data_IF_303225807945
#
_entry.id   IF_303225807945
#
_cell.length_a   1.000
_cell.length_b   1.000
_cell.length_c   1.000
_cell.angle_alpha   90.00
_cell.angle_beta   90.00
_cell.angle_gamma   90.00
#
_symmetry.space_group_name_H-M   'P 1'
#
loop_
_entity.id
_entity.type
_entity.pdbx_description
1 polymer ?
#
# COMPACT_ATOMS: atom_id res chain seq x y z
N UNK A 1 -13.92 -33.57 -7.36
CA UNK A 1 -12.96 -32.86 -7.69
C UNK A 1 -13.07 -31.72 -6.21
N UNK A 2 -12.39 -31.57 -5.38
CA UNK A 2 -12.27 -30.52 -3.95
C UNK A 2 -11.64 -29.71 -4.56
N UNK A 3 -12.55 -28.21 -4.47
CA UNK A 3 -11.47 -27.01 -4.55
C UNK A 3 -11.37 -25.79 -3.65
N UNK A 4 -10.56 -25.62 -3.00
CA UNK A 4 -10.14 -24.50 -1.39
C UNK A 4 -8.86 -23.64 -2.65
N UNK A 5 -9.91 -22.39 -1.82
CA UNK A 5 -9.05 -21.35 -2.51
C UNK A 5 -8.02 -20.84 -1.28
N UNK A 6 -7.10 -20.61 -1.29
CA UNK A 6 -5.75 -19.69 -0.50
C UNK A 6 -5.88 -18.11 -0.74
N UNK A 7 -5.71 -17.60 0.11
CA UNK A 7 -5.97 -16.15 0.36
C UNK A 7 -4.40 -15.41 -0.51
N UNK A 8 -4.22 -14.79 -1.44
CA UNK A 8 -2.98 -14.31 -1.73
C UNK A 8 -3.47 -12.99 -2.37
N UNK A 9 -2.62 -11.84 -2.30
CA UNK A 9 -2.86 -10.31 -2.84
C UNK A 9 -1.74 -9.49 -1.95
N UNK A 10 -0.88 -9.09 -2.60
CA UNK A 10 -0.07 -7.98 -1.66
C UNK A 10 -0.61 -6.31 -1.98
N UNK A 11 -2.03 -6.04 -2.41
CA UNK A 11 -2.48 -5.21 -2.51
C UNK A 11 -4.09 -5.11 -1.21
N UNK A 12 -3.88 -6.45 -0.24
CA UNK A 12 -4.61 -6.10 0.68
C UNK A 12 -6.35 -6.37 0.27
N UNK A 13 -6.77 -6.40 -0.69
CA UNK A 13 -8.01 -6.16 -1.59
C UNK A 13 -8.73 -7.17 -1.12
N UNK A 14 -8.60 -8.72 -1.09
CA UNK A 14 -9.63 -9.68 -0.95
C UNK A 14 -10.79 -8.98 0.38
N UNK A 15 -11.87 -9.59 -0.26
CA UNK A 15 -12.82 -9.46 1.37
C UNK A 15 -12.92 -10.75 2.23
N UNK A 16 -13.50 -10.56 3.34
CA UNK A 16 -13.59 -11.47 4.62
C UNK A 16 -12.69 -12.06 5.22
N UNK A 17 -11.20 -11.60 5.14
CA UNK A 17 -10.11 -12.15 4.95
C UNK A 17 -9.73 -10.47 6.32
N UNK A 18 -8.83 -10.47 7.41
CA UNK A 18 -8.54 -9.59 8.05
C UNK A 18 -7.29 -9.03 7.23
N UNK A 19 -6.55 -8.92 6.72
CA UNK A 19 -5.36 -9.19 5.52
C UNK A 19 -4.99 -10.32 4.65
N UNK A 20 -3.91 -10.13 3.68
CA UNK A 20 -3.92 -11.55 2.61
C UNK A 20 -2.63 -11.68 2.64
N UNK A 21 -2.08 -12.88 2.79
CA UNK A 21 -0.92 -13.28 2.50
C UNK A 21 0.02 -12.73 1.25
N UNK A 22 1.34 -12.51 1.32
CA UNK A 22 2.19 -11.04 0.53
C UNK A 22 1.66 -9.77 1.25
N UNK A 23 0.71 -9.83 1.55
CA UNK A 23 0.86 -7.80 1.89
C UNK A 23 1.53 -7.31 3.07
N UNK A 24 2.03 -8.23 4.03
CA UNK A 24 2.34 -8.08 5.26
C UNK A 24 4.00 -7.50 5.06
N UNK A 25 4.82 -8.20 4.29
CA UNK A 25 5.75 -8.79 3.98
C UNK A 25 5.96 -7.15 2.77
N UNK A 26 4.86 -7.10 1.65
CA UNK A 26 5.18 -5.25 0.99
C UNK A 26 4.91 -4.38 2.06
N UNK A 27 4.21 -4.30 2.77
CA UNK A 27 4.06 -3.13 3.74
C UNK A 27 5.47 -2.88 4.72
N UNK A 28 6.05 -4.06 5.25
CA UNK A 28 7.33 -4.00 5.49
C UNK A 28 8.48 -3.32 4.86
N UNK A 29 8.34 -3.80 3.56
CA UNK A 29 9.68 -3.23 2.41
C UNK A 29 9.36 -2.13 2.09
N UNK A 30 8.15 -1.73 1.76
CA UNK A 30 8.00 -0.31 1.77
C UNK A 30 8.10 0.70 2.52
N UNK A 31 7.52 0.85 3.76
CA UNK A 31 7.78 0.94 5.16
C UNK A 31 9.16 1.43 5.18
N UNK A 32 9.92 0.88 5.25
CA UNK A 32 11.70 1.02 5.33
C UNK A 32 11.80 1.49 4.03
N UNK A 33 11.38 0.97 3.43
CA UNK A 33 12.25 1.92 2.07
C UNK A 33 12.11 3.15 1.88
N UNK A 34 10.60 3.85 2.35
CA UNK A 34 10.30 4.96 2.94
C UNK A 34 11.24 5.85 4.10
N UNK A 35 11.38 5.24 5.01
CA UNK A 35 12.00 5.53 6.00
C UNK A 35 13.48 5.97 5.47
N UNK A 36 14.17 4.70 4.87
CA UNK A 36 15.59 5.20 4.29
C UNK A 36 15.61 6.31 3.38
N UNK A 37 14.77 6.22 2.17
CA UNK A 37 14.68 7.26 1.18
C UNK A 37 14.46 8.94 1.92
N UNK A 38 13.62 8.56 2.71
CA UNK A 38 13.38 9.79 4.17
C UNK A 38 14.60 10.61 4.38
N UNK A 39 15.34 9.21 5.06
CA UNK A 39 16.78 10.25 5.88
C UNK A 39 17.26 10.58 4.88
N UNK A 40 17.72 9.97 3.42
CA UNK A 40 18.52 10.53 2.08
C UNK A 40 18.08 11.87 1.97
N UNK A 41 16.21 11.87 1.54
CA UNK A 41 16.33 13.19 1.51
C UNK A 41 16.28 14.38 2.08
N UNK A 42 16.32 14.37 3.73
CA UNK A 42 16.85 14.96 4.47
C UNK A 42 18.10 15.57 4.46
N UNK A 43 19.07 14.47 4.65
CA UNK A 43 20.34 14.61 4.19
C UNK A 43 20.53 15.51 3.07
N UNK A 44 20.34 15.61 1.91
CA UNK A 44 20.14 16.16 0.54
C UNK A 44 19.29 17.32 -0.12
N UNK A 45 18.47 17.75 1.08
CA UNK A 45 17.17 18.87 0.65
C UNK A 45 17.82 19.90 -0.06
N UNK A 46 19.05 20.20 0.40
CA UNK A 46 19.71 21.37 -0.35
C UNK A 46 19.76 21.40 -2.06
N UNK A 47 19.59 19.95 -2.30
CA UNK A 47 20.15 19.98 -3.78
C UNK A 47 18.81 19.04 -4.56
N UNK A 48 18.32 18.16 -3.45
CA UNK A 48 17.01 17.01 -3.92
C UNK A 48 16.05 17.58 -3.05
N UNK A 49 15.29 18.54 -3.12
CA UNK A 49 14.36 19.16 -1.73
C UNK A 49 12.94 18.34 -1.84
N UNK A 50 12.63 17.74 -2.98
CA UNK A 50 11.33 16.72 -3.12
C UNK A 50 11.67 15.24 -3.81
N UNK A 51 11.19 14.45 -2.75
CA UNK A 51 11.33 13.22 -3.07
C UNK A 51 9.72 12.40 -2.98
N UNK A 52 9.81 11.80 -4.86
CA UNK A 52 8.61 10.41 -4.41
C UNK A 52 8.43 9.45 -4.68
N UNK A 53 7.97 7.97 -3.69
CA UNK A 53 8.22 6.96 -3.77
C UNK A 53 6.42 6.82 -4.20
N UNK A 54 6.66 6.08 -5.57
CA UNK A 54 5.58 5.53 -6.35
C UNK A 54 5.97 3.48 -5.65
N UNK A 55 4.43 3.21 -5.30
CA UNK A 55 4.46 2.09 -5.27
C UNK A 55 2.87 1.50 -5.43
N UNK A 56 3.01 0.03 -6.00
CA UNK A 56 2.27 -0.46 -6.15
C UNK A 56 0.86 -0.47 -5.25
N UNK A 57 -0.59 -0.23 -5.86
CA UNK A 57 -1.77 -0.22 -5.23
C UNK A 57 -2.85 0.11 -6.48
N UNK A 58 -3.35 -0.62 -7.56
CA UNK A 58 -4.40 -0.05 -8.70
C UNK A 58 -5.30 0.24 -7.90
N UNK A 59 -6.44 -0.68 -7.04
CA UNK A 59 -7.91 0.08 -6.55
C UNK A 59 -7.83 0.24 -5.46
N UNK A 60 -6.63 -0.11 -4.45
CA UNK A 60 -6.91 0.58 -2.93
C UNK A 60 -5.23 1.02 -2.34
N UNK A 61 -5.22 1.55 -1.69
CA UNK A 61 -3.95 2.20 -0.86
C UNK A 61 -3.26 1.93 0.28
N UNK A 62 -3.81 0.36 0.30
CA UNK A 62 -3.07 -0.64 1.60
C UNK A 62 -1.61 -0.40 1.72
N UNK A 63 -0.67 -0.74 0.39
CA UNK A 63 0.96 -0.52 0.13
C UNK A 63 1.34 1.06 0.67
N UNK A 64 0.28 2.21 -0.07
CA UNK A 64 0.89 3.45 0.11
C UNK A 64 0.67 3.68 1.77
N UNK A 65 -0.81 3.35 2.61
CA UNK A 65 -0.88 3.57 3.55
C UNK A 65 0.32 2.99 4.72
N UNK A 66 0.58 1.85 4.38
CA UNK A 66 1.61 0.65 5.24
C UNK A 66 3.00 1.67 4.87
N UNK A 67 3.33 2.98 4.33
CA UNK A 67 5.05 3.36 4.03
C UNK A 67 4.87 4.59 5.28
N UNK A 68 3.43 5.05 5.77
CA UNK A 68 3.21 6.03 7.24
C UNK A 68 3.87 4.76 8.30
N UNK A 69 3.96 3.87 8.65
CA UNK A 69 4.98 3.29 9.70
C UNK A 69 6.52 3.53 9.77
N UNK A 70 6.95 4.38 9.11
CA UNK A 70 8.03 4.95 8.68
C UNK A 70 8.22 5.93 9.74
N UNK A 71 7.31 6.36 9.67
CA UNK A 71 7.12 8.30 10.55
C UNK A 71 6.98 8.12 11.83
N UNK A 72 8.07 8.24 12.46
CA UNK A 72 8.10 8.20 14.69
C UNK A 72 7.79 9.65 14.72
N UNK A 73 7.79 10.62 13.98
CA UNK A 73 7.89 12.06 14.85
C UNK A 73 7.27 12.97 13.32
N UNK A 74 6.68 14.14 13.80
CA UNK A 74 6.19 14.79 12.52
C UNK A 74 7.05 15.10 11.77
N UNK A 75 8.12 14.96 11.99
CA UNK A 75 9.37 15.61 11.11
C UNK A 75 10.05 14.42 9.99
N UNK A 76 9.99 13.50 10.05
CA UNK A 76 10.14 11.81 9.92
C UNK A 76 9.73 11.69 8.13
N UNK A 77 10.14 11.35 7.46
CA UNK A 77 9.33 10.83 6.00
C UNK A 77 8.43 9.68 5.86
N UNK A 78 6.95 9.71 5.71
CA UNK A 78 6.73 10.10 4.61
C UNK A 78 5.60 11.47 5.42
N UNK A 79 6.04 12.26 4.80
CA UNK A 79 5.42 13.99 5.36
C UNK A 79 3.74 14.03 4.49
N UNK A 80 3.86 13.19 3.00
CA UNK A 80 2.36 13.55 2.42
C UNK A 80 1.93 11.43 1.55
N UNK A 81 1.17 11.10 2.12
CA UNK A 81 0.53 10.06 1.10
C UNK A 81 -0.54 9.96 0.40
N UNK A 82 -0.46 9.68 -0.83
CA UNK A 82 -1.67 9.41 -1.53
C UNK A 82 -2.33 7.87 -2.05
N UNK A 83 -3.57 8.13 -1.85
CA UNK A 83 -4.61 6.60 -1.76
C UNK A 83 -5.77 6.81 -2.92
N UNK A 84 -5.79 5.94 -3.84
CA UNK A 84 -6.95 5.74 -4.88
C UNK A 84 -7.86 6.10 -3.65
N UNK A 85 -8.60 5.43 -2.76
CA UNK A 85 -9.65 5.94 -1.82
C UNK A 85 -9.99 7.49 -1.98
N UNK A 86 -8.94 8.28 -2.23
CA UNK A 86 -9.00 10.06 -2.25
C UNK A 86 -9.17 10.45 -3.45
N UNK A 87 -9.98 11.41 -4.09
CA UNK A 87 -10.31 11.68 -5.40
C UNK A 87 -8.49 13.15 -4.88
N UNK A 88 -7.72 12.75 -6.19
CA UNK A 88 -6.64 13.45 -6.57
C UNK A 88 -7.13 15.35 -7.17
N UNK A 89 -6.46 15.69 -6.61
CA UNK A 89 -6.60 17.59 -6.95
C UNK A 89 -5.44 17.91 -7.18
N UNK A 90 -5.16 18.25 -8.58
CA UNK A 90 -3.77 18.80 -8.57
C UNK A 90 -3.78 20.33 -7.69
N UNK A 91 -4.73 21.29 -7.40
CA UNK A 91 -4.49 22.17 -6.64
C UNK A 91 -4.44 22.14 -5.12
N UNK A 92 -5.14 21.03 -4.39
CA UNK A 92 -4.82 20.22 -2.91
C UNK A 92 -3.32 19.81 -2.93
N UNK A 93 -2.85 18.75 -4.13
CA UNK A 93 -1.91 18.50 -3.83
C UNK A 93 -0.85 19.93 -3.76
N UNK A 94 -0.76 20.55 -5.06
CA UNK A 94 0.44 22.11 -4.60
C UNK A 94 0.26 22.74 -3.37
N UNK A 95 -1.01 22.84 -2.78
CA UNK A 95 -1.20 23.45 -1.50
C UNK A 95 -0.56 22.40 -0.67
N UNK A 96 -0.93 21.76 -0.18
CA UNK A 96 -0.29 20.35 0.63
C UNK A 96 1.26 20.58 1.15
N UNK A 97 1.72 20.10 -0.17
CA UNK A 97 3.31 20.42 -0.51
C UNK A 97 3.77 21.44 -0.21
N UNK A 98 3.47 23.02 -0.62
CA UNK A 98 3.58 24.39 -0.26
C UNK A 98 3.65 24.51 1.26
N UNK A 99 2.88 23.33 2.23
CA UNK A 99 2.55 24.06 3.30
C UNK A 99 3.77 22.91 4.27
N UNK A 100 3.89 21.67 3.33
CA UNK A 100 4.96 20.62 3.46
C UNK A 100 6.63 21.70 3.62
N UNK A 101 6.37 22.21 2.70
CA UNK A 101 8.10 22.73 2.53
C UNK A 101 8.04 23.86 3.14
N UNK A 102 6.77 24.79 3.61
CA UNK A 102 7.08 25.63 4.09
C UNK A 102 7.82 25.55 5.75
N UNK A 103 7.36 24.30 6.30
CA UNK A 103 7.01 23.62 7.55
C UNK A 103 8.91 22.87 7.51
N UNK A 104 8.94 22.15 6.73
CA UNK A 104 10.07 21.28 7.45
C UNK A 104 11.46 21.52 5.72
N UNK A 105 11.43 22.81 5.21
CA UNK A 105 12.33 22.90 3.81
C UNK A 105 12.11 21.49 2.76
N UNK A 106 11.57 20.30 2.76
CA UNK A 106 11.56 19.34 2.21
C UNK A 106 10.97 18.72 2.28
N UNK A 107 10.44 17.96 1.28
CA UNK A 107 9.16 17.07 0.78
C UNK A 107 9.59 15.28 0.78
N UNK A 108 8.91 14.66 1.54
CA UNK A 108 8.65 13.04 0.76
C UNK A 108 7.31 12.87 1.29
N UNK A 109 7.32 12.06 -0.49
CA UNK A 109 5.74 11.99 -1.25
C UNK A 109 6.11 10.33 -1.10
N UNK A 110 4.52 9.65 -0.54
CA UNK A 110 4.49 8.26 -0.63
C UNK A 110 3.45 7.95 -2.25
N UNK A 111 2.94 7.37 -2.99
CA UNK A 111 1.78 7.86 -3.61
C UNK A 111 1.77 6.31 -4.39
N UNK A 112 0.37 5.74 -4.35
CA UNK A 112 -0.31 4.26 -4.69
C UNK A 112 -0.51 4.70 -6.30
N UNK A 113 0.21 3.84 -6.98
CA UNK A 113 0.08 4.15 -9.05
C UNK A 113 -1.77 4.16 -9.11
N UNK A 114 -2.38 3.63 -8.24
CA UNK A 114 -4.04 3.99 -8.94
C UNK A 114 -4.48 5.26 -8.53
N UNK A 115 -3.61 6.34 -8.50
CA UNK A 115 -4.60 7.84 -7.93
C UNK A 115 -5.76 8.22 -9.30
N UNK A 116 -6.63 8.50 -9.00
CA UNK A 116 -7.36 8.86 -9.50
C UNK A 116 -7.81 10.35 -9.41
N UNK A 117 -9.07 10.95 -10.48
CA UNK A 117 -9.01 12.31 -10.70
C UNK A 117 -10.68 12.48 -10.04
N UNK A 118 -11.39 13.58 -10.56
CA UNK A 118 -12.85 13.90 -9.82
C UNK A 118 -13.64 13.22 -11.04
N UNK A 119 -13.21 12.86 -12.19
CA UNK A 119 -13.88 11.83 -13.33
C UNK A 119 -13.92 10.23 -12.70
N UNK A 120 -13.30 10.16 -11.50
CA UNK A 120 -12.95 8.65 -10.81
C UNK A 120 -11.78 7.83 -12.63
N UNK A 121 -11.10 8.49 -13.26
CA UNK A 121 -10.28 8.20 -14.04
C UNK A 121 -9.09 7.80 -13.52
N UNK A 122 -8.03 7.17 -14.10
CA UNK A 122 -6.33 6.85 -13.20
C UNK A 122 -6.00 8.42 -13.79
N UNK A 123 -5.09 8.99 -12.61
CA UNK A 123 -4.33 10.46 -13.77
C UNK A 123 -3.14 9.78 -14.11
N UNK A 124 -3.35 8.99 -14.38
CA UNK A 124 -1.97 7.98 -15.97
C UNK A 124 -2.53 8.02 -16.90
N UNK A 125 -4.06 7.93 -16.63
CA UNK A 125 -4.47 7.66 -18.28
C UNK A 125 -4.76 8.72 -19.49
N UNK A 126 -4.30 9.53 -19.23
CA UNK A 126 -3.78 10.69 -19.74
C UNK A 126 -3.06 11.17 -20.44
N UNK A 127 -1.38 9.79 -19.69
CA UNK A 127 -0.17 9.73 -20.18
C UNK A 127 0.74 8.80 -21.13
N UNK A 128 -0.23 7.94 -21.41
CA UNK A 128 0.07 6.33 -21.91
C UNK A 128 -0.59 5.67 -23.32
N UNK A 129 -0.14 5.71 -24.43
CA UNK A 129 -0.78 4.38 -25.28
C UNK A 129 -0.72 2.97 -25.00
N UNK A 130 -0.15 2.52 -23.91
CA UNK A 130 -0.03 1.23 -23.98
C UNK A 130 -1.32 0.19 -23.05
N UNK A 131 -1.81 -0.58 -24.16
CA UNK A 131 -2.67 -1.72 -24.17
C UNK A 131 -2.78 -2.64 -22.83
N UNK A 132 -4.78 -2.87 -22.72
CA UNK A 132 -5.11 -3.50 -21.34
C UNK A 132 -3.74 -4.60 -21.39
N UNK A 133 -3.60 -5.25 -20.10
CA UNK A 133 -3.18 -6.34 -19.76
C UNK A 133 -3.68 -7.49 -20.57
N UNK A 134 -3.62 -8.91 -19.90
CA UNK A 134 -4.23 -10.07 -20.17
C UNK A 134 -5.25 -10.44 -19.55
N UNK A 135 -5.63 -9.65 -18.42
CA UNK A 135 -6.84 -9.38 -18.13
C UNK A 135 -7.89 -8.27 -17.98
N UNK A 136 -7.37 -7.51 -19.27
CA UNK A 136 -8.00 -6.49 -19.59
C UNK A 136 -7.96 -5.14 -18.72
N UNK A 137 -7.00 -4.74 -17.96
CA UNK A 137 -6.52 -4.03 -17.25
C UNK A 137 -5.90 -3.00 -18.35
N UNK A 138 -6.22 -1.46 -17.86
CA UNK A 138 -5.18 -0.57 -17.95
C UNK A 138 -3.90 -0.25 -17.20
N UNK A 139 -2.44 -0.39 -18.16
CA UNK A 139 -1.33 -0.16 -17.76
C UNK A 139 -0.91 0.40 -16.93
N UNK A 140 -0.87 0.25 -15.57
CA UNK A 140 -0.66 1.56 -14.66
C UNK A 140 1.04 1.88 -14.51
N UNK A 141 0.94 3.13 -13.72
CA UNK A 141 2.59 3.28 -13.87
C UNK A 141 2.98 5.06 -14.04
N UNK A 142 3.75 5.64 -13.58
CA UNK A 142 4.21 7.10 -13.81
C UNK A 142 3.38 7.82 -13.21
N UNK A 143 2.90 7.60 -11.96
CA UNK A 143 2.11 8.79 -11.12
C UNK A 143 3.61 9.69 -10.08
N UNK A 144 4.27 8.96 -10.09
CA UNK A 144 5.69 9.94 -9.64
C UNK A 144 6.30 10.62 -10.59
N UNK A 145 6.02 10.20 -12.52
CA UNK A 145 6.89 11.38 -13.04
C UNK A 145 5.64 12.64 -13.00
N UNK A 146 4.37 12.29 -12.93
CA UNK A 146 3.47 13.16 -13.05
C UNK A 146 3.39 14.42 -11.51
N UNK A 147 3.38 13.32 -10.45
CA UNK A 147 3.89 14.16 -9.42
C UNK A 147 5.25 15.45 -9.50
N UNK A 148 6.30 14.17 -9.79
CA UNK A 148 7.59 15.01 -9.93
C UNK A 148 7.09 16.58 -10.56
N UNK A 149 6.45 16.28 -12.41
CA UNK A 149 6.38 17.19 -13.13
C UNK A 149 5.65 18.36 -12.35
N UNK A 150 4.65 18.06 -11.55
CA UNK A 150 3.47 18.92 -11.00
C UNK A 150 4.63 20.02 -9.84
N UNK A 151 5.39 19.21 -8.90
CA UNK A 151 6.45 19.99 -7.74
C UNK A 151 7.32 20.61 -8.76
N UNK A 152 7.85 20.59 -9.89
CA UNK A 152 8.91 21.24 -10.56
C UNK A 152 8.10 22.64 -11.04
N UNK A 153 7.48 22.01 -11.37
CA UNK A 153 5.99 23.14 -12.62
C UNK A 153 5.51 24.56 -11.52
N UNK A 154 4.83 23.66 -10.20
CA UNK A 154 4.20 24.94 -9.26
C UNK A 154 4.89 25.02 -8.29
N UNK A 155 6.37 24.67 -7.75
CA UNK A 155 6.68 24.95 -6.80
C UNK A 155 8.07 25.46 -7.25
N UNK A 156 8.55 25.54 -8.06
CA UNK A 156 9.90 25.50 -8.75
C UNK A 156 11.11 24.98 -7.74
N UNK A 157 11.14 24.18 -7.69
CA UNK A 157 12.64 22.95 -6.44
C UNK A 157 11.66 22.13 -7.16
N UNK A 158 13.57 21.57 -7.00
CA UNK A 158 14.19 20.20 -7.94
C UNK A 158 13.44 19.01 -6.99
N UNK A 159 12.85 17.66 -8.20
CA UNK A 159 12.25 16.88 -7.05
C UNK A 159 12.79 15.51 -8.35
N UNK A 160 13.10 14.36 -7.50
CA UNK A 160 13.16 13.03 -8.03
C UNK A 160 12.24 12.06 -7.61
N UNK A 161 12.04 11.02 -8.47
CA UNK A 161 11.10 10.05 -7.74
C UNK A 161 12.01 8.43 -8.11
N UNK A 162 11.55 7.50 -7.13
CA UNK A 162 11.83 6.42 -6.89
C UNK A 162 10.52 5.72 -7.04
N UNK A 163 10.85 4.44 -8.16
CA UNK A 163 9.27 3.54 -8.38
C UNK A 163 10.32 2.03 -7.91
N UNK A 164 9.69 1.59 -6.81
CA UNK A 164 9.68 0.52 -6.50
C UNK A 164 9.90 -1.06 -7.56
N UNK A 165 8.51 -0.92 -8.47
CA UNK A 165 8.04 -1.98 -9.32
C UNK A 165 8.00 -3.23 -8.59
N UNK A 166 8.86 -4.05 -9.06
CA UNK A 166 8.26 -5.67 -8.56
C UNK A 166 9.06 -5.49 -7.35
N UNK A 167 9.96 -5.00 -7.24
CA UNK A 167 11.20 -5.38 -5.86
C UNK A 167 10.50 -5.66 -4.49
N UNK A 168 9.01 -4.63 -4.52
CA UNK A 168 8.35 -4.23 -3.61
C UNK A 168 7.62 -5.76 -3.34
N UNK A 169 7.12 -6.36 -4.44
CA UNK A 169 6.61 -7.91 -4.20
C UNK A 169 7.30 -9.12 -4.18
N UNK A 170 8.86 -9.14 -4.46
CA UNK A 170 9.85 -10.09 -4.11
C UNK A 170 10.85 -10.07 -3.66
N UNK A 171 10.61 -9.18 -2.34
CA UNK A 171 11.99 -8.77 -1.50
C UNK A 171 11.75 -9.76 -0.38
N UNK A 172 11.88 -11.19 -0.94
CA UNK A 172 11.97 -12.01 0.22
C UNK A 172 12.84 -12.33 1.38
N UNK A 173 14.00 -11.45 0.56
CA UNK A 173 14.99 -11.09 1.63
C UNK A 173 14.95 -10.34 3.13
N UNK A 174 13.62 -9.66 2.97
CA UNK A 174 13.34 -8.85 4.07
C UNK A 174 11.63 -8.67 4.49
N UNK A 175 11.04 -10.25 3.92
CA UNK A 175 10.03 -10.60 4.23
C UNK A 175 9.45 -10.32 5.47
N UNK A 176 8.06 -10.32 6.28
CA UNK A 176 7.84 -10.30 7.76
C UNK A 176 7.79 -11.68 8.09
N UNK A 177 7.98 -11.66 9.40
CA UNK A 177 7.90 -13.24 9.67
C UNK A 177 6.29 -13.58 10.25
N UNK A 178 5.80 -12.42 10.79
CA UNK A 178 4.35 -12.96 10.63
C UNK A 178 3.56 -13.11 9.62
N UNK A 179 3.58 -12.56 8.37
CA UNK A 179 3.35 -12.86 7.47
C UNK A 179 3.81 -13.98 6.58
N UNK A 180 5.06 -14.54 6.55
CA UNK A 180 5.31 -16.05 6.05
C UNK A 180 4.56 -16.61 7.58
N UNK A 181 4.64 -16.72 8.73
CA UNK A 181 3.97 -17.72 9.24
C UNK A 181 2.61 -18.16 8.60
N UNK A 182 2.03 -17.33 8.29
CA UNK A 182 0.10 -16.81 8.04
C UNK A 182 0.08 -17.71 6.74
N UNK A 183 0.69 -17.07 5.77
CA UNK A 183 0.66 -17.53 4.68
C UNK A 183 0.66 -19.40 4.48
N UNK A 184 1.81 -19.49 5.73
CA UNK A 184 2.11 -20.98 5.96
C UNK A 184 0.96 -21.86 6.37
N UNK A 185 0.22 -21.38 7.66
CA UNK A 185 -0.82 -21.51 8.20
C UNK A 185 -2.12 -21.76 7.35
N UNK A 186 -2.45 -20.56 6.19
CA UNK A 186 -3.16 -20.82 5.27
C UNK A 186 -2.85 -21.95 4.30
N UNK A 187 -1.85 -22.13 4.26
CA UNK A 187 -1.71 -23.38 3.22
C UNK A 187 -2.17 -24.78 3.79
N UNK A 188 -1.47 -24.80 5.30
CA UNK A 188 -1.96 -26.00 6.01
C UNK A 188 -3.42 -25.91 6.47
N UNK A 189 -3.85 -24.57 6.60
CA UNK A 189 -5.90 -25.04 6.65
C UNK A 189 -6.47 -25.51 5.91
N UNK A 190 -5.89 -25.11 4.17
CA UNK A 190 -6.32 -25.52 3.00
C UNK A 190 -6.60 -26.76 2.91
N UNK A 191 -5.40 -27.41 3.01
CA UNK A 191 -5.38 -28.84 2.93
C UNK A 191 -6.37 -29.38 4.27
N UNK A 192 -6.26 -29.21 5.05
CA UNK A 192 -7.19 -30.07 6.75
C UNK A 192 -8.80 -29.42 6.01
N UNK A 193 -9.28 -28.53 5.55
CA UNK A 193 -10.48 -28.13 5.00
C UNK A 193 -10.91 -29.16 3.76
N UNK A 194 -9.59 -29.25 2.76
CA UNK A 194 -10.23 -30.33 1.76
C UNK A 194 -10.42 -31.53 1.73
N UNK A 195 -9.24 -32.40 2.80
CA UNK A 195 -9.79 -33.48 3.99
C UNK A 195 -11.04 -33.91 4.29
N UNK A 196 -11.62 -33.24 4.69
CA UNK A 196 -12.81 -32.95 5.47
C UNK A 196 -13.27 -32.68 4.76
N UNK A 197 -13.55 -32.69 3.65
CA UNK A 197 -14.87 -32.34 2.56
C UNK A 197 -15.41 -31.31 2.34
N UNK A 198 -14.37 -29.69 2.56
CA UNK A 198 -15.27 -28.85 2.07
C UNK A 198 -14.88 -28.48 0.64
N UNK A 199 -15.97 -27.52 0.49
CA UNK A 199 -15.52 -27.26 -1.01
C UNK A 199 -16.00 -26.14 -1.67
N UNK A 200 -15.35 -25.59 -2.33
CA UNK A 200 -16.46 -24.04 -2.72
C UNK A 200 -16.00 -23.14 -2.06
N UNK A 201 -14.90 -22.90 -0.96
CA UNK A 201 -14.51 -22.21 0.11
C UNK A 201 -13.12 -21.35 0.20
N UNK A 202 -13.09 -20.05 -0.18
CA UNK A 202 -11.50 -19.89 0.67
C UNK A 202 -10.92 -19.86 1.87
N UNK A 203 -9.88 -19.84 2.39
CA UNK A 203 -9.39 -19.97 3.72
C UNK A 203 -9.03 -18.39 4.18
N UNK A 204 -9.79 -18.03 5.23
CA UNK A 204 -9.38 -16.81 5.77
C UNK A 204 -8.65 -16.52 6.85
N UNK A 205 -8.15 -15.01 7.34
CA UNK A 205 -7.22 -14.79 8.67
C UNK A 205 -8.37 -14.10 9.03
N UNK A 206 -8.41 -14.46 10.44
CA UNK A 206 -8.88 -14.07 11.85
C UNK A 206 -8.23 -13.28 12.47
N UNK A 207 -8.26 -11.90 12.82
CA UNK A 207 -7.33 -10.91 13.47
C UNK A 207 -8.35 -11.23 15.19
N UNK A 208 -8.21 -11.53 16.21
CA UNK A 208 -8.49 -11.44 17.57
C UNK A 208 -8.79 -10.10 17.81
N UNK A 209 -9.66 -9.78 18.54
CA UNK A 209 -10.16 -8.37 19.32
C UNK A 209 -9.51 -8.19 20.44
N UNK A 210 -8.07 -9.17 21.14
CA UNK A 210 -7.60 -8.61 22.03
C UNK A 210 -6.26 -7.67 21.88
N UNK A 211 -5.78 -7.46 22.72
CA UNK A 211 -4.24 -6.01 23.09
C UNK A 211 -3.10 -6.84 22.46
N UNK A 212 -3.19 -8.63 22.23
CA UNK A 212 -2.24 -8.97 22.11
C UNK A 212 -2.62 -9.65 20.30
N UNK A 213 -1.58 -9.55 19.62
CA UNK A 213 -1.66 -9.76 18.21
C UNK A 213 -1.59 -11.26 17.87
N UNK A 214 -3.11 -11.88 17.62
CA UNK A 214 -3.72 -13.31 17.30
C UNK A 214 -4.38 -13.43 15.74
N UNK A 215 -3.73 -14.64 15.16
CA UNK A 215 -4.66 -14.56 14.01
C UNK A 215 -4.70 -15.90 13.86
N UNK A 216 -6.07 -16.63 13.41
CA UNK A 216 -6.42 -17.81 13.40
C UNK A 216 -7.31 -18.17 11.71
N UNK A 217 -7.43 -19.07 11.34
CA UNK A 217 -8.05 -19.67 10.17
C UNK A 217 -9.52 -19.46 10.08
N UNK A 218 -10.38 -19.06 9.12
CA UNK A 218 -11.79 -19.36 8.93
C UNK A 218 -11.92 -19.84 7.43
N UNK A 219 -12.71 -19.98 7.17
CA UNK A 219 -13.66 -20.31 5.65
C UNK A 219 -14.41 -18.81 5.53
N UNK A 220 -14.30 -18.60 4.23
CA UNK A 220 -16.11 -18.06 3.43
C UNK A 220 -16.49 -18.63 2.03
N UNK A 221 -17.21 -18.33 1.60
CA UNK A 221 -18.00 -18.90 -0.02
C UNK A 221 -16.63 -17.70 -0.88
N UNK A 222 -16.19 -18.59 -1.98
CA UNK A 222 -15.56 -18.32 -3.08
C UNK A 222 -16.54 -17.27 -3.79
N UNK A 223 -17.47 -17.35 -3.76
CA UNK A 223 -18.87 -16.39 -4.70
C UNK A 223 -18.44 -14.85 -3.86
N UNK A 224 -18.67 -14.83 -2.59
CA UNK A 224 -18.99 -14.07 -1.89
C UNK A 224 -17.53 -13.27 -1.97
N UNK A 225 -16.28 -13.72 -1.79
CA UNK A 225 -15.30 -13.49 -2.08
C UNK A 225 -14.43 -12.95 -3.39
N UNK A 226 -15.12 -13.01 -4.32
CA UNK A 226 -14.84 -12.85 -5.76
C UNK A 226 -15.92 -11.57 -6.19
N UNK A 227 -17.03 -11.36 -5.44
CA UNK A 227 -17.76 -10.03 -5.69
C UNK A 227 -16.97 -8.65 -4.56
N UNK A 228 -16.22 -8.73 -4.11
CA UNK A 228 -16.10 -8.18 -2.96
C UNK A 228 -14.48 -7.53 -3.21
N UNK A 229 -14.28 -6.13 -3.08
CA UNK A 229 -12.75 -5.71 -2.63
C UNK A 229 -12.77 -5.21 -1.70
N UNK A 230 -11.88 -4.84 -0.65
CA UNK A 230 -11.77 -4.52 0.58
C UNK A 230 -10.61 -3.12 -0.03
N UNK A 231 -11.11 -2.11 0.32
CA UNK A 231 -10.53 -0.98 0.39
C UNK A 231 -9.98 -0.58 2.06
N UNK A 232 -9.03 0.97 1.56
CA UNK A 232 -8.78 0.99 3.04
C UNK A 232 -10.19 2.00 3.64
N UNK A 233 -10.12 1.86 5.02
CA UNK A 233 -11.25 2.32 5.55
C UNK A 233 -11.37 3.89 5.62
N UNK A 234 -12.03 4.45 5.66
CA UNK A 234 -11.95 6.35 5.93
C UNK A 234 -11.54 6.54 6.86
N UNK A 235 -11.46 5.84 8.74
CA UNK A 235 -11.09 5.63 9.61
C UNK A 235 -9.49 5.95 9.39
N UNK A 236 -8.77 5.06 8.73
CA UNK A 236 -7.79 4.63 8.40
C UNK A 236 -6.77 5.94 7.84
N UNK A 237 -7.64 7.05 7.29
CA UNK A 237 -6.72 8.36 6.51
C UNK A 237 -7.27 9.53 7.47
N UNK A 238 -6.21 10.20 7.07
CA UNK A 238 -6.71 11.67 7.81
C UNK A 238 -7.77 12.18 6.96
N UNK A 239 -8.02 12.69 7.84
CA UNK A 239 -9.29 13.89 7.16
C UNK A 239 -8.95 14.76 5.93
N UNK A 240 -7.76 15.46 5.92
CA UNK A 240 -6.79 15.89 4.39
C UNK A 240 -6.69 14.93 3.44
N UNK A 241 -7.14 13.60 3.72
CA UNK A 241 -6.72 12.39 2.87
C UNK A 241 -5.48 12.22 2.28
N UNK A 242 -4.54 12.97 2.78
CA UNK A 242 -2.87 13.15 2.31
C UNK A 242 -2.06 12.26 3.84
N UNK A 243 -2.52 11.67 4.64
CA UNK A 243 -1.98 10.74 5.18
C UNK A 243 -2.62 9.84 6.11
N UNK A 244 -2.04 8.80 6.77
CA UNK A 244 -2.62 7.80 7.55
C UNK A 244 -3.10 8.41 9.06
N UNK A 245 -3.91 7.31 9.78
CA UNK A 245 -4.61 7.62 10.77
C UNK A 245 -3.77 6.77 11.96
N UNK A 246 -3.65 6.88 12.89
CA UNK A 246 -2.81 5.52 14.54
C UNK A 246 -3.81 4.35 13.95
N UNK A 247 -5.21 5.09 13.88
CA UNK A 247 -6.42 3.47 13.67
C UNK A 247 -5.29 2.86 12.30
N UNK A 248 -4.50 3.02 11.09
CA UNK A 248 -3.97 2.58 10.06
C UNK A 248 -2.65 1.81 10.65
N UNK A 249 -2.15 2.58 11.45
CA UNK A 249 -0.74 2.17 12.34
C UNK A 249 -1.11 0.89 12.71
N UNK A 250 -1.96 0.61 13.56
CA UNK A 250 -2.03 -0.18 14.59
C UNK A 250 -3.03 -1.41 14.12
N UNK A 251 -3.51 -1.13 12.38
CA UNK A 251 -3.59 -2.33 12.00
C UNK A 251 -2.51 -3.30 11.56
N UNK A 252 -1.49 -2.24 10.69
CA UNK A 252 -0.60 -2.38 10.21
C UNK A 252 0.76 -3.25 10.83
N UNK A 253 0.90 -2.58 11.73
CA UNK A 253 2.57 -2.55 12.72
C UNK A 253 2.59 -4.27 13.46
N UNK A 254 1.01 -4.97 13.80
CA UNK A 254 1.48 -6.79 13.89
C UNK A 254 2.02 -7.30 12.98
N UNK A 255 1.55 -6.88 11.42
CA UNK A 255 1.56 -7.49 10.33
C UNK A 255 2.79 -7.44 9.58
N UNK A 256 3.85 -6.46 10.49
CA UNK A 256 5.17 -6.59 9.80
C UNK A 256 6.03 -6.95 10.32
N UNK A 257 6.21 -7.52 11.63
CA UNK A 257 7.04 -7.91 12.38
C UNK A 257 7.52 -9.04 12.33
N UNK A 258 8.76 -9.25 12.78
CA UNK A 258 9.76 -10.42 13.04
C UNK A 258 10.43 -10.31 11.35
N UNK A 259 11.56 -11.03 11.11
CA UNK A 259 12.84 -11.25 10.50
C UNK A 259 12.70 -12.69 9.44
N UNK A 260 12.17 -12.37 8.19
CA UNK A 260 12.45 -14.05 7.70
C UNK A 260 13.68 -14.76 7.80
N UNK A 261 13.85 -15.68 7.79
CA UNK A 261 14.87 -16.38 7.83
C UNK A 261 15.68 -16.55 6.29
#
# INVERSE_FOLDING_TARGET
>A
LVCIGIPKTIDNDLAFTDHCPGYGSVAKYVATCAMEAGLDTEALYTTDTCTILEVMGRNAGWIAAAAGLARTTSQDAPHLIYMPERVFSVEQFVADCTEVLKEFGRIFIVAGEGLKNTDGNYITADAGTFGKDSFGHVQLGGVAEILKSLVEKELGIKARFNKLGTNQRSAMHFASLTDVHEAYMCGQAAVKAALAGVNGKMITLLRSDTSQYNCTTGLAELSDVANGEKKVPAEYINQQGNNITDAMRDYVRPLVQGEAP
#
